data_IF_919836475297
#
_entry.id   IF_919836475297
#
_cell.length_a   1.000
_cell.length_b   1.000
_cell.length_c   1.000
_cell.angle_alpha   90.00
_cell.angle_beta   90.00
_cell.angle_gamma   90.00
#
_symmetry.space_group_name_H-M   'P 1'
#
loop_
_entity.id
_entity.type
_entity.pdbx_description
1 polymer ?
#
# COMPACT_ATOMS: atom_id res chain seq x y z
N UNK A 1 16.98 -2.60 24.44
CA UNK A 1 17.15 -2.33 22.77
C UNK A 1 18.52 -0.89 22.95
N UNK A 2 19.29 -1.09 22.58
CA UNK A 2 20.39 0.14 22.07
C UNK A 2 20.09 0.48 21.71
N UNK A 3 20.66 2.19 22.04
CA UNK A 3 20.18 3.35 21.63
C UNK A 3 20.85 3.58 19.93
N UNK A 4 22.22 2.70 19.48
CA UNK A 4 22.21 2.01 18.17
C UNK A 4 21.13 1.55 17.07
N UNK A 5 20.08 0.58 18.10
CA UNK A 5 19.35 0.11 17.19
C UNK A 5 18.74 0.89 17.09
N UNK A 6 17.84 1.66 17.92
CA UNK A 6 16.71 3.05 17.45
C UNK A 6 17.17 3.89 16.43
N UNK A 7 18.15 4.46 16.58
CA UNK A 7 18.89 5.33 15.21
C UNK A 7 18.92 4.08 14.19
N UNK A 8 18.85 3.15 13.94
CA UNK A 8 18.99 3.01 12.83
C UNK A 8 17.92 2.08 12.47
N UNK A 9 16.71 1.74 13.13
CA UNK A 9 15.57 1.76 12.88
C UNK A 9 14.44 2.85 12.42
N UNK A 10 14.56 4.28 13.51
CA UNK A 10 14.97 5.33 12.75
C UNK A 10 15.12 5.67 11.32
N UNK A 11 16.55 5.55 10.78
CA UNK A 11 16.72 5.61 9.53
C UNK A 11 16.45 5.27 8.31
N UNK A 12 16.34 3.63 8.72
CA UNK A 12 15.79 2.69 7.92
C UNK A 12 14.07 3.07 7.60
N UNK A 13 13.47 3.13 8.55
CA UNK A 13 12.31 3.60 8.34
C UNK A 13 12.05 4.97 7.71
N UNK A 14 12.70 6.71 7.89
CA UNK A 14 12.71 7.22 7.08
C UNK A 14 12.91 6.88 6.02
N UNK A 15 13.55 6.21 5.21
CA UNK A 15 14.33 5.82 3.70
C UNK A 15 12.51 4.79 3.27
N UNK A 16 12.08 4.31 4.13
CA UNK A 16 11.01 3.70 3.29
C UNK A 16 9.60 4.67 3.43
N UNK A 17 9.73 5.33 4.45
CA UNK A 17 8.85 6.16 4.25
C UNK A 17 8.50 7.57 2.86
N UNK A 18 9.65 7.50 2.81
CA UNK A 18 9.82 8.35 1.71
C UNK A 18 9.88 8.14 0.05
N UNK A 19 9.81 6.60 0.15
CA UNK A 19 9.74 5.59 -1.14
C UNK A 19 7.67 5.92 -0.98
N UNK A 20 7.09 6.46 -1.91
CA UNK A 20 5.50 6.59 -2.07
C UNK A 20 5.26 5.27 -2.27
N UNK A 21 4.39 4.49 -1.66
CA UNK A 21 4.35 3.64 -1.49
C UNK A 21 2.93 3.09 -3.03
N UNK A 22 2.65 1.84 -3.09
CA UNK A 22 1.80 1.49 -3.84
C UNK A 22 0.34 2.41 -3.51
N UNK A 23 -0.16 2.46 -2.22
CA UNK A 23 -1.40 3.28 -1.93
C UNK A 23 -0.97 4.54 -2.21
N UNK A 24 -0.03 5.61 -1.89
CA UNK A 24 -0.28 6.98 -2.63
C UNK A 24 -0.06 6.96 -3.56
N UNK A 25 0.25 5.89 -4.62
CA UNK A 25 0.49 6.11 -6.20
C UNK A 25 -0.59 6.23 -7.18
N UNK A 26 -1.82 4.45 -5.87
CA UNK A 26 -3.01 5.01 -6.40
C UNK A 26 -3.98 5.80 -6.09
N UNK A 27 -3.80 6.67 -4.70
CA UNK A 27 -4.44 7.45 -4.35
C UNK A 27 -3.84 9.12 -5.24
N UNK A 28 -2.64 9.09 -5.83
CA UNK A 28 -2.59 10.29 -6.84
C UNK A 28 -3.25 9.98 -8.33
N UNK A 29 -2.90 8.68 -8.90
CA UNK A 29 -3.43 8.52 -10.15
C UNK A 29 -5.17 8.49 -9.85
N UNK A 30 -6.04 8.04 -8.72
CA UNK A 30 -7.52 8.15 -9.06
C UNK A 30 -7.44 10.01 -8.85
N UNK A 31 -6.88 10.75 -8.19
CA UNK A 31 -6.97 11.83 -7.73
C UNK A 31 -6.95 12.90 -9.34
N UNK A 32 -5.91 12.20 -9.77
CA UNK A 32 -5.57 12.83 -11.10
C UNK A 32 -6.66 12.66 -12.10
N UNK A 33 -7.29 11.13 -12.22
CA UNK A 33 -8.18 11.31 -13.57
C UNK A 33 -9.70 10.89 -12.70
N UNK A 34 -9.78 11.51 -12.04
CA UNK A 34 -11.42 11.48 -11.00
C UNK A 34 -11.48 12.91 -10.37
N UNK A 35 -10.66 13.82 -10.37
CA UNK A 35 -11.15 14.82 -9.11
C UNK A 35 -11.28 15.30 -7.97
N UNK A 36 -11.88 15.55 -7.64
CA UNK A 36 -12.63 15.68 -6.13
C UNK A 36 -13.50 15.11 -5.97
N UNK A 37 -14.19 14.69 -7.01
CA UNK A 37 -15.18 13.35 -6.65
C UNK A 37 -14.64 12.21 -6.43
N UNK A 38 -13.08 11.76 -6.23
CA UNK A 38 -12.82 10.70 -5.93
C UNK A 38 -12.26 10.72 -4.34
N UNK A 39 -12.39 12.10 -4.03
CA UNK A 39 -11.68 12.12 -2.51
C UNK A 39 -12.21 11.65 -1.30
N UNK A 40 -13.63 11.44 -1.18
CA UNK A 40 -14.13 10.89 -0.21
C UNK A 40 -13.80 9.31 -0.56
N UNK A 41 -14.22 8.92 -1.26
CA UNK A 41 -14.16 7.08 -1.45
C UNK A 41 -12.43 6.71 -1.57
N UNK A 42 -12.06 7.45 -1.48
CA UNK A 42 -10.19 6.88 -1.44
C UNK A 42 -9.77 7.70 -0.12
N UNK A 43 -9.97 8.54 0.57
CA UNK A 43 -9.34 8.84 2.18
C UNK A 43 -10.59 7.57 3.06
N UNK A 44 -11.74 6.91 2.60
CA UNK A 44 -12.81 6.40 3.34
C UNK A 44 -11.94 4.88 3.37
N UNK A 45 -11.69 4.65 2.14
CA UNK A 45 -10.82 3.23 1.73
C UNK A 45 -9.52 3.15 2.21
N UNK A 46 -8.35 4.35 2.68
CA UNK A 46 -7.20 4.26 3.25
C UNK A 46 -7.65 3.97 4.58
N UNK A 47 -8.19 5.03 5.13
CA UNK A 47 -8.74 4.50 6.99
C UNK A 47 -9.04 3.50 7.00
N UNK A 48 -9.91 2.74 6.47
CA UNK A 48 -10.33 1.61 6.36
C UNK A 48 -9.37 0.26 6.61
N UNK A 49 -8.40 0.47 5.33
CA UNK A 49 -7.53 -0.35 5.55
C UNK A 49 -6.47 -0.39 6.33
N UNK A 50 -5.92 0.89 6.82
CA UNK A 50 -4.98 0.83 7.91
C UNK A 50 -5.33 0.45 8.84
N UNK A 51 -6.96 0.78 9.13
CA UNK A 51 -7.57 0.47 10.22
C UNK A 51 -7.83 -1.63 10.62
N UNK A 52 -7.70 -2.05 9.88
CA UNK A 52 -7.32 -3.53 9.16
C UNK A 52 -6.30 -4.02 9.92
N UNK A 53 -5.17 -3.62 9.39
CA UNK A 53 -3.85 -3.86 9.73
C UNK A 53 -3.72 -3.52 11.27
N UNK A 54 -4.25 -2.48 11.76
CA UNK A 54 -4.04 -2.00 12.99
C UNK A 54 -4.98 -2.85 14.01
N UNK A 55 -5.94 -3.45 13.47
CA UNK A 55 -6.94 -4.12 14.33
C UNK A 55 -6.33 -5.99 14.35
N UNK A 56 -5.37 -6.33 13.23
CA UNK A 56 -4.46 -7.29 13.48
C UNK A 56 -3.28 -7.45 14.50
N UNK A 57 -2.72 -6.22 14.27
CA UNK A 57 -1.86 -5.56 15.00
C UNK A 57 -2.33 -6.50 16.83
N UNK A 58 -3.20 -5.50 16.89
CA UNK A 58 -3.96 -5.06 18.25
C UNK A 58 -4.61 -6.66 18.94
N UNK A 59 -5.12 -7.66 17.93
CA UNK A 59 -5.51 -9.04 18.14
C UNK A 59 -4.36 -10.08 18.24
N UNK A 60 -3.36 -9.62 18.34
CA UNK A 60 -1.97 -9.89 18.95
C UNK A 60 -1.56 -10.72 17.66
N UNK A 61 -1.31 -10.71 16.44
CA UNK A 61 -1.03 -11.18 15.04
C UNK A 61 0.59 -10.35 15.39
N UNK A 62 1.54 -9.56 16.12
CA UNK A 62 2.50 -9.02 17.12
C UNK A 62 3.24 -9.95 17.92
N UNK A 63 2.19 -10.44 18.70
CA UNK A 63 2.95 -11.57 19.91
C UNK A 63 2.63 -13.08 18.91
N UNK A 64 2.34 -13.22 17.85
CA UNK A 64 2.68 -14.64 17.64
C UNK A 64 3.75 -14.69 16.49
N UNK A 65 4.20 -13.44 15.51
CA UNK A 65 5.00 -12.57 14.76
C UNK A 65 6.45 -12.90 16.13
N UNK A 66 6.38 -12.81 17.47
CA UNK A 66 7.32 -12.80 18.40
C UNK A 66 8.05 -13.43 18.38
N UNK A 67 6.69 -14.57 18.91
CA UNK A 67 6.88 -15.78 19.61
C UNK A 67 7.55 -17.08 18.37
N UNK A 68 7.55 -17.01 17.15
CA UNK A 68 8.03 -17.55 16.18
C UNK A 68 8.93 -16.91 15.31
N UNK A 69 10.66 -17.40 15.72
CA UNK A 69 11.04 -16.65 13.98
C UNK A 69 11.45 -17.30 12.89
N UNK A 70 10.52 -18.61 12.70
CA UNK A 70 10.31 -18.87 11.36
C UNK A 70 9.40 -18.44 11.01
N UNK A 71 8.17 -17.68 11.52
CA UNK A 71 6.72 -17.25 11.29
C UNK A 71 7.09 -15.67 10.94
N UNK A 72 7.88 -14.96 11.69
CA UNK A 72 8.58 -13.68 11.21
C UNK A 72 8.92 -13.60 10.23
N UNK A 73 10.49 -14.36 9.69
CA UNK A 73 11.06 -14.92 8.68
C UNK A 73 10.14 -15.19 6.96
N UNK A 74 9.10 -15.95 7.50
CA UNK A 74 8.04 -16.05 6.22
C UNK A 74 7.59 -14.88 5.93
N UNK A 75 6.69 -14.31 6.87
CA UNK A 75 5.66 -12.96 6.51
C UNK A 75 6.81 -12.00 5.96
N UNK A 76 8.04 -11.77 6.60
CA UNK A 76 8.87 -11.07 5.84
C UNK A 76 9.97 -11.25 4.71
N UNK A 77 9.76 -12.25 4.18
CA UNK A 77 10.13 -12.89 2.80
C UNK A 77 8.71 -12.50 1.99
N UNK A 78 7.39 -12.94 2.30
CA UNK A 78 6.48 -13.15 1.53
C UNK A 78 5.76 -11.40 1.41
N UNK A 79 6.26 -10.35 2.08
CA UNK A 79 6.09 -9.14 2.08
C UNK A 79 7.23 -8.34 1.15
N UNK A 80 8.23 -8.71 1.42
CA UNK A 80 9.55 -8.38 0.24
C UNK A 80 9.38 -8.71 -1.10
N UNK A 81 9.06 -10.35 -1.31
CA UNK A 81 8.22 -10.62 -2.42
C UNK A 81 7.13 -9.94 -3.51
N UNK A 82 6.43 -9.46 -2.75
CA UNK A 82 4.77 -8.72 -2.74
C UNK A 82 4.77 -7.46 -3.12
N UNK A 83 6.15 -6.71 -2.43
CA UNK A 83 6.18 -5.73 -3.01
C UNK A 83 6.96 -5.57 -3.91
N UNK A 84 8.09 -6.60 -4.36
CA UNK A 84 8.67 -6.52 -5.84
C UNK A 84 7.43 -7.31 -7.06
N UNK A 85 6.48 -7.77 -6.74
CA UNK A 85 5.52 -8.25 -7.44
C UNK A 85 4.75 -6.51 -7.84
N UNK A 86 4.08 -5.99 -6.64
CA UNK A 86 3.65 -4.82 -7.03
C UNK A 86 4.43 -3.89 -7.76
N UNK A 87 5.60 -3.71 -7.39
CA UNK A 87 6.70 -2.80 -8.14
C UNK A 87 6.72 -2.78 -9.79
N UNK A 88 7.12 -4.06 -10.25
CA UNK A 88 6.89 -4.58 -11.17
C UNK A 88 5.41 -4.34 -11.70
N UNK A 89 4.25 -4.50 -11.04
CA UNK A 89 2.99 -4.52 -12.18
C UNK A 89 2.72 -3.15 -11.97
N UNK A 90 3.49 -2.07 -11.37
CA UNK A 90 3.01 -0.88 -11.81
C UNK A 90 3.91 -0.35 -12.92
N UNK A 91 5.14 -0.73 -12.34
CA UNK A 91 6.19 -0.46 -14.03
C UNK A 91 5.62 -1.04 -15.06
N UNK A 92 4.99 -1.79 -15.30
CA UNK A 92 4.49 -2.53 -16.31
C UNK A 92 2.88 -2.08 -17.03
N UNK A 93 2.29 -1.92 -16.04
CA UNK A 93 0.90 -1.36 -16.01
C UNK A 93 1.14 0.51 -16.72
N UNK A 94 1.70 1.15 -15.92
CA UNK A 94 2.30 2.11 -16.33
C UNK A 94 2.51 2.87 -17.75
N UNK A 95 3.76 1.83 -17.47
CA UNK A 95 4.29 1.88 -19.83
C UNK A 95 3.28 1.04 -20.23
N UNK A 96 2.20 0.27 -20.41
CA UNK A 96 1.20 -0.08 -21.10
C UNK A 96 0.32 0.98 -21.53
N UNK A 97 -0.13 2.00 -19.85
CA UNK A 97 -1.10 2.94 -20.63
C UNK A 97 -0.32 4.50 -21.32
N UNK A 98 1.36 4.71 -21.14
CA UNK A 98 2.05 5.72 -21.87
C UNK A 98 2.13 4.93 -23.24
N UNK A 99 1.94 3.72 -23.45
CA UNK A 99 1.81 3.18 -24.62
C UNK A 99 1.07 3.35 -25.62
N UNK A 100 -0.46 3.33 -24.90
CA UNK A 100 -1.60 3.72 -25.75
C UNK A 100 -2.67 4.63 -26.18
N UNK A 101 -1.23 5.33 -26.19
CA UNK A 101 -1.93 7.05 -26.06
C UNK A 101 -3.16 7.27 -24.62
N UNK A 102 -3.25 8.86 -24.34
CA UNK A 102 -4.62 8.39 -23.24
C UNK A 102 -6.01 8.25 -23.97
N UNK A 103 -6.04 7.38 -24.25
CA UNK A 103 -7.21 6.32 -24.52
C UNK A 103 -8.50 7.35 -23.26
N UNK A 104 -8.94 8.31 -23.38
CA UNK A 104 -10.14 8.85 -22.27
C UNK A 104 -10.71 7.71 -21.27
N UNK A 105 -9.80 7.62 -20.69
CA UNK A 105 -10.88 6.76 -18.92
C UNK A 105 -12.06 7.00 -19.17
N UNK A 106 -13.06 6.06 -19.16
CA UNK A 106 -14.85 6.17 -19.48
C UNK A 106 -15.10 7.14 -17.92
N UNK A 107 -15.83 8.06 -18.44
CA UNK A 107 -16.17 9.26 -17.55
C UNK A 107 -17.36 7.47 -16.91
N UNK A 108 -16.78 7.81 -15.69
CA UNK A 108 -17.97 7.15 -14.80
C UNK A 108 -17.52 5.92 -13.85
N UNK A 109 -16.48 6.02 -13.37
CA UNK A 109 -15.99 5.18 -12.36
C UNK A 109 -16.59 4.82 -11.25
N UNK A 110 -17.30 3.84 -11.22
CA UNK A 110 -18.15 4.14 -9.59
C UNK A 110 -17.63 3.76 -8.17
N UNK A 111 -17.59 4.91 -7.73
CA UNK A 111 -17.17 5.26 -6.14
C UNK A 111 -17.13 4.09 -5.47
N UNK A 112 -18.12 2.94 -5.81
CA UNK A 112 -17.76 1.89 -5.05
C UNK A 112 -16.32 1.36 -5.75
N UNK A 113 -16.31 1.72 -7.13
CA UNK A 113 -15.35 0.78 -7.07
C UNK A 113 -13.51 1.00 -7.16
N UNK A 114 -13.57 2.47 -7.33
CA UNK A 114 -12.54 3.69 -6.35
C UNK A 114 -12.10 2.90 -5.33
N UNK A 115 -13.64 2.70 -4.07
CA UNK A 115 -12.98 2.07 -2.93
C UNK A 115 -12.41 0.81 -2.68
N UNK A 116 -12.88 -0.23 -3.39
CA UNK A 116 -12.85 -0.98 -3.20
C UNK A 116 -11.61 -1.89 -3.87
N UNK A 117 -10.72 -0.84 -5.02
CA UNK A 117 -9.80 -1.01 -5.66
C UNK A 117 -8.49 -0.60 -4.38
N UNK A 118 -8.81 1.21 -3.56
CA UNK A 118 -8.32 1.64 -2.77
C UNK A 118 -7.49 0.95 -1.82
N UNK A 119 -9.03 0.35 -0.96
CA UNK A 119 -9.02 -0.41 -0.03
C UNK A 119 -8.19 -1.99 0.13
N UNK A 120 -8.39 -2.78 -1.14
CA UNK A 120 -7.11 -3.70 -1.58
C UNK A 120 -6.06 -3.41 -1.58
N UNK A 121 -5.73 -2.19 -2.07
CA UNK A 121 -3.80 -1.88 -2.41
C UNK A 121 -4.04 -1.64 -0.66
N UNK A 122 -4.21 -0.72 -0.15
CA UNK A 122 -3.95 -0.10 1.24
C UNK A 122 -4.09 -1.56 2.39
N UNK A 123 -5.24 -2.15 2.46
CA UNK A 123 -5.17 -2.98 3.50
C UNK A 123 -4.16 -4.69 3.13
N UNK A 124 -4.01 -4.83 1.77
CA UNK A 124 -2.46 -5.06 1.76
C UNK A 124 -1.21 -4.79 1.70
N UNK A 125 -1.49 -3.61 1.67
CA UNK A 125 0.10 -3.67 1.65
C UNK A 125 1.23 -3.53 3.18
N UNK A 126 1.98 -4.12 2.59
CA UNK A 126 2.59 -4.87 3.65
C UNK A 126 3.77 -3.75 3.91
N UNK A 127 3.80 -2.61 3.52
CA UNK A 127 4.66 -1.24 4.21
C UNK A 127 4.44 -0.89 5.54
#
# INVERSE_FOLDING_TARGET
MPVESWLAFAAASAVLLVIPGPTILTVISYSVTHGRRAAIPLVTAVALGDSTALAFSLLGLGSVLAASSMAFTLVKAAGGAYLVYLGVKMIRTGLAKATAGSAATPVGVSRRRLFLNTYGVTATNPK
#
